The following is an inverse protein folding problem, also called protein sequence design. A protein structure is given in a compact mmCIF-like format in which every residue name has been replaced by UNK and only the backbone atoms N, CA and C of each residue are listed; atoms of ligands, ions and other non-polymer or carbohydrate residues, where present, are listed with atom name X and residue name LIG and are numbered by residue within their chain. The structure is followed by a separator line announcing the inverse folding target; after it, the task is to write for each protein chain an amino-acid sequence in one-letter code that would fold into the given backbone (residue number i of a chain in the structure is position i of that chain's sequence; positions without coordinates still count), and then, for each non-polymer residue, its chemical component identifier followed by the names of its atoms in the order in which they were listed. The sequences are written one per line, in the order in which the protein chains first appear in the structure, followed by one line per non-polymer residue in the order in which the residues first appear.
data_IF_656978346176
#
_entry.id   IF_656978346176
#
_cell.length_a   1.000
_cell.length_b   1.000
_cell.length_c   1.000
_cell.angle_alpha   90.00
_cell.angle_beta   90.00
_cell.angle_gamma   90.00
#
_symmetry.space_group_name_H-M   'P 1'
#
loop_
_entity.id
_entity.type
_entity.pdbx_description
1 polymer ?
#
# COMPACT_ATOMS: atom_id res chain seq x y z
N UNK A 1 4.91 2.96 15.00
CA UNK A 1 5.33 4.42 14.22
C UNK A 1 7.03 4.79 14.50
N UNK A 2 7.40 4.95 15.77
CA UNK A 2 9.09 5.64 16.35
C UNK A 2 9.80 4.84 15.40
N UNK A 3 9.93 3.42 15.35
CA UNK A 3 10.70 2.65 15.08
C UNK A 3 10.84 2.92 13.33
N UNK A 4 10.14 3.00 12.69
CA UNK A 4 9.69 3.03 10.99
C UNK A 4 10.92 4.27 10.59
N UNK A 5 10.28 5.99 11.21
CA UNK A 5 10.33 6.77 10.62
C UNK A 5 12.26 6.99 11.07
N UNK A 6 12.94 6.89 12.07
CA UNK A 6 14.15 6.77 12.61
C UNK A 6 15.10 5.71 11.50
N UNK A 7 14.48 4.52 11.10
CA UNK A 7 15.32 3.96 9.91
C UNK A 7 15.01 4.79 8.82
N UNK A 8 14.33 5.37 8.27
CA UNK A 8 14.16 5.88 7.65
C UNK A 8 15.49 7.31 7.15
N UNK A 9 15.24 7.78 8.54
CA UNK A 9 16.05 8.90 9.00
C UNK A 9 17.57 8.02 8.59
N UNK A 10 17.96 7.16 9.51
CA UNK A 10 19.37 6.53 9.19
C UNK A 10 19.68 6.11 7.94
N UNK A 11 18.79 5.33 6.96
CA UNK A 11 19.19 4.80 5.98
C UNK A 11 19.82 6.26 4.94
N UNK A 12 18.50 7.06 4.73
CA UNK A 12 18.83 8.49 4.04
C UNK A 12 20.25 9.16 4.38
N UNK A 13 20.30 9.19 6.05
CA UNK A 13 21.96 9.69 6.34
C UNK A 13 23.15 9.12 5.84
N UNK A 14 22.73 7.54 5.95
CA UNK A 14 23.46 6.91 5.09
C UNK A 14 23.77 6.70 3.48
N UNK A 15 22.95 8.04 2.64
CA UNK A 15 22.61 7.88 1.17
C UNK A 15 22.36 6.88 0.61
N UNK A 16 21.44 6.04 1.56
CA UNK A 16 20.76 4.95 0.76
C UNK A 16 19.74 5.56 -0.41
N UNK A 17 19.42 4.96 -0.95
CA UNK A 17 17.96 4.80 -1.97
C UNK A 17 17.10 4.56 -1.48
N UNK A 18 16.96 5.45 -0.55
CA UNK A 18 15.12 4.90 0.47
C UNK A 18 13.71 4.98 -0.48
N UNK A 19 13.19 3.42 -1.09
CA UNK A 19 11.97 3.08 -1.11
C UNK A 19 10.62 3.92 -0.34
N UNK A 20 9.54 3.81 -0.96
CA UNK A 20 8.62 4.32 -0.35
C UNK A 20 8.09 2.99 0.72
N UNK A 21 7.54 3.37 2.13
CA UNK A 21 7.52 2.32 2.82
C UNK A 21 6.12 2.53 3.52
N UNK A 22 5.14 1.61 3.38
CA UNK A 22 4.18 0.94 3.57
C UNK A 22 4.21 1.43 5.85
N UNK A 23 2.66 2.07 6.30
CA UNK A 23 2.39 1.79 7.22
C UNK A 23 1.19 1.48 7.49
N UNK A 24 1.15 0.36 8.07
CA UNK A 24 -0.91 0.12 8.41
C UNK A 24 -1.12 1.01 9.71
N UNK A 25 -2.39 1.80 9.42
CA UNK A 25 -2.86 2.74 10.12
C UNK A 25 -4.20 1.85 10.66
N UNK A 26 -4.35 1.68 11.68
CA UNK A 26 -5.79 1.37 12.19
C UNK A 26 -6.84 2.19 12.54
N UNK A 27 -8.35 1.79 12.07
CA UNK A 27 -9.45 2.54 12.25
C UNK A 27 -9.21 3.24 13.66
N UNK A 28 -8.58 2.86 15.08
CA UNK A 28 -8.28 3.80 15.91
C UNK A 28 -7.99 5.30 16.14
N UNK A 29 -6.70 5.04 14.79
CA UNK A 29 -5.99 6.20 15.04
C UNK A 29 -6.40 7.33 14.18
N UNK A 30 -7.85 7.52 13.29
CA UNK A 30 -8.44 8.03 13.11
C UNK A 30 -9.28 8.75 13.76
N UNK A 31 -9.74 8.20 14.56
CA UNK A 31 -10.80 8.34 15.49
C UNK A 31 -10.47 9.57 16.19
N UNK A 32 -8.70 9.90 15.72
CA UNK A 32 -8.35 11.18 16.89
C UNK A 32 -8.34 12.08 16.00
N UNK A 33 -9.35 13.57 15.95
CA UNK A 33 -9.49 14.32 15.19
C UNK A 33 -8.19 15.02 14.67
N UNK A 34 -6.81 14.96 14.91
CA UNK A 34 -5.78 15.42 14.83
C UNK A 34 -4.73 14.41 14.55
N UNK A 35 -5.31 13.53 13.97
CA UNK A 35 -4.31 12.27 13.55
C UNK A 35 -3.16 12.54 12.36
N UNK A 36 -3.64 12.67 11.55
CA UNK A 36 -3.11 13.82 10.06
C UNK A 36 -2.41 14.58 10.60
N UNK A 37 -2.50 15.79 10.63
CA UNK A 37 -1.41 15.92 11.51
C UNK A 37 -0.39 16.53 12.17
N UNK A 38 -0.84 15.62 13.33
CA UNK A 38 0.52 15.04 14.77
C UNK A 38 1.50 13.94 13.48
N UNK A 39 0.80 13.48 12.42
CA UNK A 39 1.35 12.19 11.70
C UNK A 39 2.35 13.43 10.74
N UNK A 40 1.36 14.16 9.94
CA UNK A 40 3.00 15.03 8.88
C UNK A 40 3.53 16.08 9.96
N UNK A 41 3.63 16.32 11.08
CA UNK A 41 4.52 17.13 12.19
C UNK A 41 5.21 16.50 12.42
N UNK A 42 4.88 14.88 12.60
CA UNK A 42 5.90 13.80 12.80
C UNK A 42 6.53 13.58 12.03
N UNK A 43 6.74 13.47 10.71
CA UNK A 43 7.50 13.38 9.61
C UNK A 43 8.56 14.82 9.15
N UNK A 44 7.52 15.59 9.52
CA UNK A 44 8.26 16.74 9.54
C UNK A 44 9.49 16.76 10.36
N UNK A 45 9.50 16.61 11.75
CA UNK A 45 10.12 15.99 12.78
C UNK A 45 11.45 15.67 12.75
N UNK A 46 11.78 14.37 11.77
CA UNK A 46 12.63 13.22 11.42
C UNK A 46 12.85 13.77 9.98
N UNK A 47 12.68 15.07 9.46
CA UNK A 47 12.86 15.40 7.87
C UNK A 47 12.79 14.04 7.17
N UNK A 48 11.54 13.53 7.28
CA UNK A 48 11.29 12.43 6.14
C UNK A 48 10.15 13.29 4.61
N UNK A 49 10.69 13.07 3.48
CA UNK A 49 9.42 13.75 2.91
C UNK A 49 8.50 12.88 2.88
N UNK A 50 7.04 13.12 2.42
CA UNK A 50 5.90 12.44 2.57
C UNK A 50 5.99 11.37 1.08
N UNK A 51 6.83 11.78 0.52
CA UNK A 51 6.69 10.59 -0.84
C UNK A 51 7.40 9.47 -0.67
N UNK A 52 8.13 9.43 0.76
CA UNK A 52 8.36 8.49 1.31
C UNK A 52 8.08 7.25 2.05
N UNK A 53 6.84 7.89 2.80
CA UNK A 53 5.59 7.16 3.30
C UNK A 53 4.16 6.59 2.50
N UNK A 54 3.53 5.76 2.91
CA UNK A 54 2.24 5.24 2.15
C UNK A 54 1.67 5.00 3.73
N UNK A 55 0.15 4.95 3.43
CA UNK A 55 -0.36 4.57 4.62
C UNK A 55 -1.33 3.82 3.82
N UNK A 56 -1.62 2.79 4.77
CA UNK A 56 -2.36 1.50 4.94
C UNK A 56 -3.39 1.26 5.09
N UNK A 57 -4.58 1.26 4.29
CA UNK A 57 -5.75 1.30 5.23
C UNK A 57 -7.04 -0.32 4.54
N UNK A 58 -7.33 -0.67 5.15
CA UNK A 58 -8.21 -2.18 4.60
C UNK A 58 -9.29 -1.42 4.13
N UNK A 59 -10.31 -2.60 3.38
CA UNK A 59 -11.28 -2.58 2.90
C UNK A 59 -12.56 -2.08 4.01
N UNK A 60 -12.62 -3.12 5.22
CA UNK A 60 -13.61 -2.53 6.19
C UNK A 60 -13.31 -0.96 6.85
N UNK A 61 -11.67 -0.67 7.32
CA UNK A 61 -11.98 0.34 7.71
C UNK A 61 -12.62 1.73 6.89
N UNK A 62 -12.94 1.78 5.78
CA UNK A 62 -13.74 2.42 5.05
C UNK A 62 -14.48 1.68 4.98
N UNK A 63 -15.64 1.32 5.53
CA UNK A 63 -17.09 0.96 5.33
C UNK A 63 -17.91 1.19 6.45
N UNK A 64 -16.99 1.18 7.89
CA UNK A 64 -17.80 1.21 9.10
C UNK A 64 -17.74 2.22 9.77
N UNK A 65 -19.19 2.37 10.29
CA UNK A 65 -19.63 3.83 10.72
C UNK A 65 -18.25 4.55 11.38
N UNK A 66 -18.36 5.97 10.49
CA UNK A 66 -17.13 7.17 11.30
C UNK A 66 -16.07 6.95 10.24
N UNK A 67 -16.79 6.25 8.98
CA UNK A 67 -15.75 6.41 8.05
C UNK A 67 -15.37 7.76 7.24
N UNK A 68 -16.04 8.66 7.56
CA UNK A 68 -15.92 10.11 7.25
C UNK A 68 -14.70 10.67 7.73
N UNK A 69 -14.31 10.77 8.95
CA UNK A 69 -13.48 10.53 9.87
C UNK A 69 -12.13 10.35 9.07
N UNK A 70 -11.64 9.00 8.63
CA UNK A 70 -10.94 8.77 8.24
C UNK A 70 -10.41 8.87 6.33
N UNK A 71 -11.85 9.08 6.04
CA UNK A 71 -11.50 9.65 5.05
C UNK A 71 -11.24 11.66 4.75
N UNK A 72 -11.63 11.97 5.94
CA UNK A 72 -11.05 13.25 5.88
C UNK A 72 -9.72 13.23 6.17
N UNK A 73 -8.83 12.42 7.21
CA UNK A 73 -7.58 12.40 7.44
C UNK A 73 -6.91 11.69 6.27
N UNK A 74 -7.29 10.60 5.73
CA UNK A 74 -6.47 10.54 4.42
C UNK A 74 -6.54 11.79 3.29
N UNK A 75 -7.81 12.26 2.83
CA UNK A 75 -7.43 13.27 2.58
C UNK A 75 -6.27 14.47 2.57
N UNK A 76 -6.28 14.64 3.60
CA UNK A 76 -5.23 15.74 4.35
C UNK A 76 -3.78 15.10 4.52
N UNK A 77 -3.56 13.72 4.56
CA UNK A 77 -2.76 13.02 3.89
C UNK A 77 -1.69 13.18 2.95
N UNK A 78 -2.81 12.69 1.85
CA UNK A 78 -2.53 12.75 -0.03
C UNK A 78 -2.26 14.38 -0.04
N UNK A 79 -3.17 15.66 0.32
CA UNK A 79 -2.71 16.64 -0.34
C UNK A 79 -1.69 17.17 0.63
N UNK A 80 -0.74 16.27 1.25
CA UNK A 80 0.68 16.63 1.68
C UNK A 80 1.57 15.62 1.32
N UNK A 81 1.48 14.85 0.25
CA UNK A 81 2.03 14.09 -0.58
C UNK A 81 2.21 12.61 0.29
N UNK A 82 1.43 12.60 0.85
CA UNK A 82 1.86 10.81 1.41
C UNK A 82 0.44 10.14 0.75
N UNK A 83 1.05 8.97 0.23
CA UNK A 83 0.51 8.17 -0.70
C UNK A 83 -0.79 7.34 0.02
N UNK A 84 -1.59 6.93 -0.56
CA UNK A 84 -2.87 5.80 0.03
C UNK A 84 -3.07 4.70 -0.08
N UNK A 85 -2.85 3.84 0.21
CA UNK A 85 -3.06 1.98 -0.38
C UNK A 85 -4.28 1.65 0.16
N UNK A 86 -5.18 1.23 -0.44
CA UNK A 86 -6.28 0.07 0.27
C UNK A 86 -5.77 -1.11 0.39
N UNK A 87 -5.91 -1.61 1.21
CA UNK A 87 -5.32 -3.02 1.61
C UNK A 87 -6.14 -4.02 1.58
N UNK A 88 -6.01 -5.48 1.30
CA UNK A 88 -7.07 -6.72 1.39
C UNK A 88 -8.10 -6.11 0.29
N UNK A 89 -7.91 -5.68 -0.78
CA UNK A 89 -9.06 -5.30 -1.32
C UNK A 89 -9.49 -7.05 -2.52
N UNK A 90 -10.73 -6.83 -2.02
CA UNK A 90 -11.83 -7.98 -2.89
C UNK A 90 -11.95 -8.68 -1.56
N UNK A 91 -11.60 -8.57 -0.40
CA UNK A 91 -12.03 -9.69 0.75
C UNK A 91 -13.24 -8.56 1.67
N UNK A 92 -13.80 -7.83 1.64
CA UNK A 92 -14.59 -7.04 2.14
C UNK A 92 -16.21 -6.72 1.20
N UNK A 93 -16.56 -5.67 1.28
CA UNK A 93 -17.83 -5.60 0.69
C UNK A 93 -18.27 -3.88 0.26
N UNK A 94 -16.49 -3.02 -0.30
CA UNK A 94 -16.65 -2.00 -1.23
C UNK A 94 -16.81 -2.55 -2.30
N UNK A 95 -17.73 -1.67 -2.91
CA UNK A 95 -18.10 -1.74 -4.71
C UNK A 95 -17.30 -0.94 -5.07
N UNK A 96 -16.55 -1.04 -6.37
CA UNK A 96 -15.94 -0.47 -7.70
C UNK A 96 -16.45 1.19 -7.41
N UNK A 97 -17.59 1.64 -7.12
CA UNK A 97 -18.03 2.89 -6.79
C UNK A 97 -17.18 3.40 -5.71
N UNK A 98 -17.56 3.05 -4.55
CA UNK A 98 -16.42 3.62 -3.23
C UNK A 98 -15.14 3.66 -3.87
N UNK A 99 -14.28 3.24 -4.72
CA UNK A 99 -13.03 4.09 -4.80
C UNK A 99 -13.05 4.97 -5.35
N UNK A 100 -13.96 5.85 -6.21
CA UNK A 100 -13.84 6.82 -6.72
C UNK A 100 -14.13 7.87 -5.76
N UNK A 101 -14.72 7.60 -4.45
CA UNK A 101 -14.94 8.67 -3.28
C UNK A 101 -13.73 8.66 -2.17
N UNK A 102 -12.35 7.18 -2.29
CA UNK A 102 -11.76 7.28 -1.48
C UNK A 102 -10.59 8.12 -2.08
N UNK A 103 -9.74 8.80 -1.31
CA UNK A 103 -8.73 9.41 -1.97
C UNK A 103 -6.77 8.63 -1.68
N UNK A 104 -7.63 7.17 -2.53
CA UNK A 104 -6.59 6.18 -2.52
C UNK A 104 -5.88 6.62 -4.25
N UNK A 105 -4.47 6.39 -4.02
CA UNK A 105 -3.31 5.93 -4.97
C UNK A 105 -2.80 4.56 -4.93
N UNK A 106 -3.25 3.92 -4.29
CA UNK A 106 -2.40 2.20 -4.61
C UNK A 106 -3.41 1.65 -4.32
N UNK A 107 -3.46 0.32 -4.67
CA UNK A 107 -5.16 -1.23 -4.66
C UNK A 107 -4.04 -2.10 -4.27
N UNK A 108 -3.92 -2.66 -3.05
CA UNK A 108 -3.38 -3.94 -2.89
C UNK A 108 -4.30 -4.88 -2.98
N UNK A 109 -4.35 -6.19 -4.29
CA UNK A 109 -5.26 -7.53 -4.25
C UNK A 109 -4.50 -8.15 -3.44
N UNK A 110 -5.55 -8.80 -2.48
CA UNK A 110 -5.06 -9.65 -1.60
C UNK A 110 -4.53 -11.22 -2.22
N UNK A 111 -3.55 -11.85 -1.30
CA UNK A 111 -3.04 -12.72 -1.48
C UNK A 111 -4.14 -14.12 -1.99
N UNK A 112 -5.22 -14.27 -0.99
CA UNK A 112 -6.37 -14.85 -1.52
C UNK A 112 -6.82 -14.96 -3.53
N UNK A 113 -6.83 -14.03 -4.01
CA UNK A 113 -6.70 -13.68 -5.39
C UNK A 113 -5.59 -14.43 -5.73
N UNK A 114 -4.39 -13.76 -5.82
CA UNK A 114 -3.37 -14.23 -6.29
C UNK A 114 -3.09 -16.09 -6.26
N UNK A 115 -3.50 -16.33 -4.93
CA UNK A 115 -3.22 -17.93 -4.84
C UNK A 115 -3.71 -18.78 -5.61
N UNK A 116 -5.40 -18.46 -6.61
CA UNK A 116 -6.39 -18.60 -7.04
C UNK A 116 -6.39 -18.35 -8.42
N UNK A 117 -5.10 -17.62 -8.76
CA UNK A 117 -5.25 -16.63 -10.47
C UNK A 117 -5.56 -18.11 -11.43
N UNK A 118 -4.24 -19.36 -11.17
CA UNK A 118 -4.22 -20.62 -11.77
C UNK A 118 -5.47 -21.40 -12.26
N UNK A 119 -6.34 -21.76 -11.35
CA UNK A 119 -7.58 -22.38 -11.04
C UNK A 119 -8.93 -22.39 -11.17
N UNK A 120 -9.18 -20.68 -11.17
CA UNK A 120 -10.37 -20.15 -10.93
C UNK A 120 -10.44 -18.81 -12.42
N UNK A 121 -11.63 -19.21 -13.11
CA UNK A 121 -11.16 -18.08 -14.00
C UNK A 121 -11.75 -16.49 -14.12
N UNK A 122 -12.88 -16.90 -12.55
CA UNK A 122 -13.87 -15.86 -12.39
C UNK A 122 -12.44 -14.76 -11.27
N UNK A 123 -11.96 -15.37 -10.70
CA UNK A 123 -10.71 -14.63 -9.89
C UNK A 123 -9.89 -13.96 -10.90
N UNK A 124 -9.22 -14.72 -12.08
CA UNK A 124 -8.34 -13.98 -13.08
C UNK A 124 -9.16 -13.19 -13.98
N UNK A 125 -10.07 -12.64 -14.44
CA UNK A 125 -11.35 -11.84 -15.13
C UNK A 125 -11.19 -10.73 -13.71
N UNK A 126 -11.31 -11.03 -12.57
CA UNK A 126 -11.41 -9.71 -11.98
C UNK A 126 -10.19 -9.54 -11.81
N UNK A 127 -9.11 -9.97 -11.37
CA UNK A 127 -7.63 -9.10 -11.12
C UNK A 127 -6.98 -8.64 -12.49
N UNK A 128 -7.19 -9.39 -13.57
CA UNK A 128 -7.21 -8.49 -15.17
C UNK A 128 -7.93 -7.59 -14.60
N UNK A 129 -9.07 -7.27 -14.98
CA UNK A 129 -10.26 -6.22 -14.71
C UNK A 129 -9.48 -5.00 -13.67
N UNK A 130 -9.11 -5.13 -12.88
CA UNK A 130 -8.63 -4.32 -11.74
C UNK A 130 -7.28 -3.69 -12.31
N UNK A 131 -6.19 -4.82 -13.03
CA UNK A 131 -5.19 -4.63 -13.41
C UNK A 131 -5.65 -3.33 -15.00
N UNK A 132 -6.23 -3.67 -15.63
CA UNK A 132 -6.64 -2.80 -16.81
C UNK A 132 -7.39 -1.37 -15.89
N UNK A 133 -8.07 -1.24 -14.54
CA UNK A 133 -8.84 -0.48 -14.75
C UNK A 133 -8.37 0.67 -13.94
N UNK A 134 -7.23 0.16 -12.98
CA UNK A 134 -6.20 1.06 -11.94
C UNK A 134 -5.42 1.96 -12.78
N UNK A 135 -5.05 1.96 -14.07
CA UNK A 135 -4.43 3.19 -14.62
C UNK A 135 -5.01 4.36 -14.99
N UNK A 136 -6.53 3.60 -15.89
CA UNK A 136 -7.38 4.95 -15.60
C UNK A 136 -8.23 5.10 -15.32
N UNK A 137 -7.85 5.11 -13.45
CA UNK A 137 -8.31 5.72 -12.62
C UNK A 137 -7.00 6.19 -11.47
N UNK A 138 -5.90 6.45 -12.30
CA UNK A 138 -4.85 6.97 -11.80
C UNK A 138 -3.97 6.47 -10.87
N UNK A 139 -4.16 5.53 -10.14
CA UNK A 139 -3.94 3.74 -9.22
C UNK A 139 -3.07 3.19 -9.61
N UNK A 140 -2.19 3.04 -8.85
CA UNK A 140 -1.14 2.01 -9.15
C UNK A 140 -1.73 0.81 -8.42
N UNK A 141 -1.95 -0.73 -8.97
CA UNK A 141 -2.44 -2.10 -8.50
C UNK A 141 -1.46 -2.94 -8.26
N UNK A 142 -1.12 -3.35 -6.90
CA UNK A 142 0.35 -4.22 -6.49
C UNK A 142 -0.42 -5.32 -5.89
N UNK A 143 -0.08 -6.51 -6.80
CA UNK A 143 -0.16 -7.87 -6.25
C UNK A 143 0.04 -8.56 -4.95
N UNK A 144 -0.75 -8.90 -4.27
CA UNK A 144 0.52 -9.23 -3.10
C UNK A 144 0.43 -11.00 -3.02
N UNK A 145 1.32 -11.69 -2.14
CA UNK A 145 1.06 -13.29 -2.04
C UNK A 145 2.08 -13.79 -2.48
N UNK A 146 2.60 -13.27 -4.29
CA UNK A 146 3.28 -14.28 -5.40
C UNK A 146 4.02 -14.81 -4.55
N UNK A 147 4.29 -16.47 -4.65
CA UNK A 147 4.98 -17.49 -4.36
C UNK A 147 5.41 -18.49 -5.34
N UNK A 148 5.17 -18.12 -6.85
CA UNK A 148 5.24 -18.71 -7.59
C UNK A 148 6.19 -17.76 -8.90
N UNK A 149 6.73 -18.23 -9.81
CA UNK A 149 6.87 -17.55 -11.22
C UNK A 149 5.71 -17.95 -11.91
N UNK A 150 5.31 -18.63 -12.07
CA UNK A 150 3.50 -19.03 -12.47
C UNK A 150 2.29 -17.62 -11.99
N UNK A 151 2.38 -17.70 -10.81
CA UNK A 151 1.61 -16.06 -10.67
C UNK A 151 2.64 -14.92 -10.73
N UNK A 152 3.36 -14.99 -11.23
CA UNK A 152 4.57 -13.72 -11.14
C UNK A 152 4.04 -13.32 -12.88
N UNK A 153 4.22 -14.67 -13.61
CA UNK A 153 3.77 -14.63 -15.25
C UNK A 153 2.43 -14.43 -15.74
N UNK A 154 1.59 -15.31 -14.60
CA UNK A 154 -0.24 -14.10 -15.06
C UNK A 154 -0.28 -12.78 -14.87
N UNK A 155 0.53 -12.57 -13.57
CA UNK A 155 0.48 -10.92 -13.03
C UNK A 155 0.69 -10.33 -14.32
N UNK A 156 1.88 -10.35 -14.73
CA UNK A 156 2.96 -9.82 -15.97
C UNK A 156 1.96 -9.27 -17.17
N UNK A 157 1.17 -10.48 -17.57
CA UNK A 157 0.47 -11.13 -18.64
C UNK A 157 -1.19 -10.09 -18.55
N UNK A 158 -1.44 -9.93 -17.06
CA UNK A 158 -2.59 -8.77 -17.17
C UNK A 158 -2.27 -7.67 -17.17
N UNK A 159 -1.04 -7.35 -17.02
CA UNK A 159 -0.64 -5.93 -16.74
C UNK A 159 -0.51 -5.49 -15.57
N UNK A 160 -0.28 -6.06 -14.77
CA UNK A 160 -0.23 -5.68 -13.24
C UNK A 160 1.47 -5.76 -13.09
N UNK A 161 1.95 -4.64 -12.68
CA UNK A 161 3.87 -4.23 -12.81
C UNK A 161 4.32 -4.05 -11.59
N UNK A 162 3.39 -4.30 -10.26
CA UNK A 162 3.97 -3.78 -8.97
C UNK A 162 3.53 -5.31 -8.16
N UNK A 163 4.59 -6.04 -7.36
CA UNK A 163 3.98 -6.75 -6.93
C UNK A 163 4.77 -7.30 -5.39
N UNK A 164 4.44 -8.04 -4.40
CA UNK A 164 4.70 -8.21 -3.26
C UNK A 164 4.64 -10.11 -3.14
N UNK A 165 5.71 -10.44 -2.51
CA UNK A 165 5.35 -11.92 -2.07
C UNK A 165 6.78 -12.97 -1.76
N UNK A 166 6.48 -13.70 -1.20
CA UNK A 166 7.82 -14.85 -1.12
C UNK A 166 8.53 -15.01 -1.54
N UNK A 167 8.06 -14.93 -3.17
CA UNK A 167 8.78 -15.50 -4.50
C UNK A 167 10.08 -14.43 -4.24
N UNK A 168 10.04 -13.23 -3.94
CA UNK A 168 10.92 -12.10 -4.11
C UNK A 168 11.73 -12.22 -2.66
N UNK A 169 11.31 -12.46 -1.40
CA UNK A 169 11.65 -12.41 -0.18
C UNK A 169 10.57 -12.68 0.78
N UNK A 170 10.79 -13.22 2.22
CA UNK A 170 9.84 -13.13 3.21
C UNK A 170 10.25 -12.09 3.65
N UNK A 171 9.47 -11.26 4.79
CA UNK A 171 9.53 -10.18 5.96
C UNK A 171 10.84 -10.83 6.36
N UNK A 172 11.95 -9.87 6.48
CA UNK A 172 12.93 -9.36 6.82
C UNK A 172 13.24 -8.01 8.29
N UNK A 173 14.17 -8.74 8.85
CA UNK A 173 14.54 -7.36 9.73
C UNK A 173 15.23 -6.06 9.41
N UNK A 174 15.07 -4.93 9.76
CA UNK A 174 15.44 -3.66 8.98
C UNK A 174 17.04 -3.68 8.45
N UNK A 175 17.60 -4.72 9.48
CA UNK A 175 19.29 -4.76 9.04
C UNK A 175 19.30 -5.13 7.64
N UNK A 176 18.40 -6.79 7.45
CA UNK A 176 18.52 -7.20 5.99
C UNK A 176 17.57 -6.36 5.18
N UNK A 177 16.94 -5.37 5.43
CA UNK A 177 16.49 -4.84 4.48
C UNK A 177 17.49 -3.16 4.15
N UNK A 178 17.77 -3.05 4.76
CA UNK A 178 19.00 -2.04 4.37
C UNK A 178 20.32 -2.78 3.35
N UNK A 179 20.59 -4.30 3.75
CA UNK A 179 21.19 -4.77 2.98
C UNK A 179 20.94 -4.92 1.69
N UNK A 180 19.23 -5.01 1.19
CA UNK A 180 18.77 -5.05 -0.25
C UNK A 180 18.83 -3.98 -0.56
N UNK A 181 18.66 -2.57 0.13
CA UNK A 181 18.72 -1.41 -0.63
C UNK A 181 20.18 -0.88 -1.24
N UNK A 182 21.29 -1.58 -0.40
CA UNK A 182 22.57 -0.98 -0.90
C UNK A 182 22.62 -2.17 -2.17
N UNK A 183 21.95 -3.03 -2.75
CA UNK A 183 21.60 -3.63 -4.11
C UNK A 183 20.95 -3.40 -5.14
N UNK A 184 20.76 -2.06 -4.81
CA UNK A 184 19.97 -1.24 -5.98
C UNK A 184 20.86 -0.42 -6.21
N UNK A 185 22.13 -0.11 -6.20
CA UNK A 185 22.95 0.67 -6.59
C UNK A 185 23.89 0.13 -7.26
#
# INVERSE_FOLDING_TARGET
MSCTEKKITEWRAKGLQVVPISINAAPVEFMRDNFAEIFLKRLKSYRIPSKFVEIEVTEYHLAERGYEYVVRALKKLKANGVRIALDDFGTGHSSLTHLREYPVDIIKVDCSFVQRLSDDKSIYAIVEGLAKLGPLLSMDIVAEGIETEMQLQLLRDMGCHIGQGYLFSPPVCAQQAEMQLLKLH
#
